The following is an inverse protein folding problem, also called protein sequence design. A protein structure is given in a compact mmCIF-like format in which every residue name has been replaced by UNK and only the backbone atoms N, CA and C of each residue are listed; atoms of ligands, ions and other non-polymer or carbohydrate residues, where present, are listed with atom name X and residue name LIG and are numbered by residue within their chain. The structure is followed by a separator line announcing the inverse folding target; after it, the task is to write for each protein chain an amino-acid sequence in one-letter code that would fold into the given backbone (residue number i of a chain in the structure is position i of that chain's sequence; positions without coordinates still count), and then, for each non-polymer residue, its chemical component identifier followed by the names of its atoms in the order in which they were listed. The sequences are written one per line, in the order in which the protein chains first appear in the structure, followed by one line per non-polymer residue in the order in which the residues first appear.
data_IF_135917181107
#
_entry.id   IF_135917181107
#
_cell.length_a   1.000
_cell.length_b   1.000
_cell.length_c   1.000
_cell.angle_alpha   90.00
_cell.angle_beta   90.00
_cell.angle_gamma   90.00
#
_symmetry.space_group_name_H-M   'P 1'
#
loop_
_entity.id
_entity.type
_entity.pdbx_description
1 polymer ?
#
# COMPACT_ATOMS: atom_id res chain seq x y z
N UNK A 1 0.68 15.77 4.23
CA UNK A 1 1.71 17.02 4.49
C UNK A 1 1.71 17.78 5.81
N UNK A 2 2.51 17.26 7.05
CA UNK A 2 2.10 18.40 8.01
C UNK A 2 2.21 19.56 7.61
N UNK A 3 1.79 20.84 8.12
CA UNK A 3 2.10 22.42 7.86
C UNK A 3 3.22 22.66 8.55
N UNK A 4 4.20 22.93 8.32
CA UNK A 4 5.17 24.09 9.21
C UNK A 4 6.49 23.49 8.85
N UNK A 5 6.99 22.17 8.52
CA UNK A 5 8.06 21.78 8.59
C UNK A 5 9.01 22.48 7.66
N UNK A 6 9.93 23.64 7.79
CA UNK A 6 11.23 24.02 6.63
C UNK A 6 11.98 23.64 6.95
N UNK A 7 12.97 22.83 6.49
CA UNK A 7 13.97 22.07 5.99
C UNK A 7 14.67 23.38 5.50
N UNK A 8 15.81 23.58 6.19
CA UNK A 8 16.88 24.93 5.77
C UNK A 8 17.63 23.66 4.83
N UNK A 9 18.07 24.85 3.80
CA UNK A 9 19.15 24.19 2.56
C UNK A 9 20.23 24.13 3.10
N UNK A 10 20.88 23.18 2.75
CA UNK A 10 22.16 22.02 3.44
C UNK A 10 22.58 21.08 2.90
N UNK A 11 23.92 20.62 2.82
CA UNK A 11 24.16 19.78 2.23
C UNK A 11 24.05 18.49 3.86
N UNK A 12 22.89 17.35 3.38
CA UNK A 12 22.98 16.33 4.19
C UNK A 12 22.89 14.96 3.78
N UNK A 13 24.22 14.43 3.80
CA UNK A 13 24.66 12.95 3.96
C UNK A 13 23.90 12.25 4.48
N UNK A 14 23.02 11.27 3.95
CA UNK A 14 22.69 10.10 4.83
C UNK A 14 22.98 8.81 4.07
N UNK A 15 23.04 7.62 4.91
CA UNK A 15 23.22 6.39 4.55
C UNK A 15 21.93 5.80 5.09
N UNK A 16 21.12 4.73 4.16
CA UNK A 16 20.24 3.84 4.13
C UNK A 16 20.66 2.93 3.97
N UNK A 17 19.64 1.89 4.70
CA UNK A 17 20.03 0.31 4.67
C UNK A 17 18.51 -0.13 4.53
N UNK A 18 18.44 -0.82 3.01
CA UNK A 18 17.37 -1.56 2.68
C UNK A 18 17.12 -2.86 2.51
N UNK A 19 16.53 -3.56 3.46
CA UNK A 19 16.44 -5.26 3.17
C UNK A 19 15.22 -5.36 2.74
N UNK A 20 15.54 -5.87 1.88
CA UNK A 20 14.22 -6.73 0.99
C UNK A 20 14.17 -7.95 0.73
N UNK A 21 12.90 -9.20 0.72
CA UNK A 21 12.68 -10.28 1.12
C UNK A 21 11.96 -10.55 0.48
N UNK A 22 11.92 -11.32 -1.14
CA UNK A 22 10.37 -11.70 -2.03
C UNK A 22 10.27 -13.26 -1.75
N UNK A 23 9.18 -13.63 -1.83
CA UNK A 23 8.60 -14.77 -1.72
C UNK A 23 8.42 -15.12 -3.40
N UNK A 24 8.60 -16.20 -3.74
CA UNK A 24 8.32 -17.06 -5.15
C UNK A 24 6.89 -16.64 -5.58
N UNK A 25 6.74 -15.49 -6.33
CA UNK A 25 4.86 -15.39 -6.94
C UNK A 25 4.11 -16.91 -7.26
N UNK A 26 5.15 -17.66 -7.19
CA UNK A 26 4.07 -19.30 -7.86
C UNK A 26 3.57 -19.46 -6.71
N UNK A 27 3.56 -19.31 -5.38
CA UNK A 27 3.48 -19.81 -4.39
C UNK A 27 1.65 -18.89 -3.65
N UNK A 28 0.30 -20.13 -3.59
CA UNK A 28 -0.56 -18.99 -3.13
C UNK A 28 -0.54 -18.07 -1.57
N UNK A 29 0.73 -18.08 -1.17
CA UNK A 29 1.10 -17.01 -0.30
C UNK A 29 2.18 -16.86 -1.15
N UNK A 30 2.37 -15.16 -1.86
CA UNK A 30 3.76 -14.65 -1.89
C UNK A 30 3.66 -13.58 -1.70
N UNK A 31 4.33 -13.00 -1.63
CA UNK A 31 5.15 -11.40 -0.68
C UNK A 31 6.08 -10.78 -1.08
N UNK A 32 6.11 -9.01 -0.86
CA UNK A 32 7.53 -8.79 -0.66
C UNK A 32 7.95 -8.34 0.66
N UNK A 33 8.53 -8.01 1.59
CA UNK A 33 9.00 -7.34 2.56
C UNK A 33 10.16 -6.73 2.20
N UNK A 34 10.00 -4.95 3.02
CA UNK A 34 10.90 -4.50 2.38
C UNK A 34 11.02 -3.87 4.26
N UNK A 35 12.56 -3.57 4.21
CA UNK A 35 13.12 -2.80 5.82
C UNK A 35 13.71 -1.62 5.09
N UNK A 36 13.59 -0.65 5.46
CA UNK A 36 14.59 0.52 5.45
C UNK A 36 14.59 0.77 6.45
N UNK A 37 16.26 1.35 7.10
CA UNK A 37 16.40 1.83 7.92
C UNK A 37 17.51 3.05 7.72
N UNK A 38 17.57 4.26 8.01
CA UNK A 38 19.02 4.63 8.23
C UNK A 38 18.25 6.39 8.62
N UNK A 39 19.42 6.97 7.65
CA UNK A 39 19.17 8.53 7.68
C UNK A 39 17.98 9.08 6.87
N UNK A 40 17.59 10.42 7.56
CA UNK A 40 16.53 11.29 6.52
C UNK A 40 16.29 12.80 7.13
N UNK A 41 17.42 13.91 6.30
CA UNK A 41 17.34 15.04 6.71
C UNK A 41 17.90 15.76 8.00
N UNK A 42 19.29 14.76 8.44
CA UNK A 42 19.68 15.15 9.69
C UNK A 42 18.93 14.09 10.42
N UNK A 43 17.65 13.34 10.48
CA UNK A 43 17.03 12.46 11.44
C UNK A 43 17.15 11.00 11.03
N UNK A 44 16.36 10.04 11.58
CA UNK A 44 16.34 8.60 10.93
C UNK A 44 15.07 8.44 10.50
N UNK A 45 15.01 7.26 9.25
CA UNK A 45 14.05 7.24 8.78
C UNK A 45 13.64 5.21 8.95
N UNK A 46 12.98 4.85 9.59
CA UNK A 46 12.64 3.36 9.54
C UNK A 46 11.31 3.53 9.04
N UNK A 47 11.58 2.54 7.57
CA UNK A 47 10.19 2.01 7.11
C UNK A 47 10.27 0.88 6.81
N UNK A 48 9.00 0.07 7.26
CA UNK A 48 8.41 -1.58 6.97
C UNK A 48 7.46 -1.16 5.87
N UNK A 49 7.92 -1.78 4.64
CA UNK A 49 6.85 -2.24 3.67
C UNK A 49 6.26 -4.03 3.69
N UNK A 50 4.98 -3.92 3.58
CA UNK A 50 4.88 -5.54 3.47
C UNK A 50 3.86 -5.84 2.09
N UNK A 51 3.81 -6.16 1.56
CA UNK A 51 2.57 -6.54 0.12
C UNK A 51 2.99 -8.04 0.10
N UNK A 52 1.78 -8.59 0.26
CA UNK A 52 1.16 -9.78 0.31
C UNK A 52 0.41 -10.39 -0.98
N UNK A 53 -0.14 -11.04 -1.40
CA UNK A 53 -1.21 -11.97 -2.21
C UNK A 53 -1.20 -12.87 -1.18
N UNK A 54 -2.58 -13.22 -1.26
CA UNK A 54 -3.14 -14.48 -0.83
C UNK A 54 -3.91 -14.95 -1.81
N UNK A 55 -3.70 -16.25 -2.67
CA UNK A 55 -4.69 -16.81 -3.27
C UNK A 55 -5.60 -18.16 -2.79
N UNK A 56 -6.48 -17.95 -2.48
CA UNK A 56 -7.50 -18.71 -1.14
C UNK A 56 -8.46 -19.70 -2.41
N UNK A 57 -8.14 -19.23 -3.89
CA UNK A 57 -8.56 -20.25 -4.56
C UNK A 57 -8.69 -19.68 -6.18
N UNK A 58 -9.23 -20.37 -7.54
CA UNK A 58 -8.93 -20.03 -9.03
C UNK A 58 -9.48 -18.14 -9.00
N UNK A 59 -10.38 -18.27 -8.31
CA UNK A 59 -11.54 -16.91 -7.88
C UNK A 59 -11.64 -15.98 -7.01
N UNK A 60 -10.68 -16.14 -5.72
CA UNK A 60 -10.58 -15.85 -4.96
C UNK A 60 -9.17 -15.61 -4.44
N UNK A 61 -9.08 -13.99 -4.39
CA UNK A 61 -7.33 -13.57 -4.03
C UNK A 61 -7.53 -12.40 -3.13
N UNK A 62 -6.53 -12.36 -2.07
CA UNK A 62 -6.45 -10.94 -1.68
C UNK A 62 -5.55 -10.10 -1.61
N UNK A 63 -4.85 -9.05 -0.92
CA UNK A 63 -3.44 -8.59 -1.56
C UNK A 63 -3.39 -7.17 -0.36
N UNK A 64 -3.27 -7.92 0.66
CA UNK A 64 -2.85 -6.92 1.99
C UNK A 64 -1.31 -6.13 1.81
N UNK A 65 -1.47 -5.03 2.33
CA UNK A 65 -0.13 -3.98 2.30
C UNK A 65 -0.63 -3.21 3.04
N UNK A 66 0.85 -3.42 3.96
CA UNK A 66 1.27 -2.83 4.98
C UNK A 66 2.18 -2.16 4.83
N UNK A 67 2.17 -0.51 5.24
CA UNK A 67 3.60 0.71 5.59
C UNK A 67 3.75 1.07 6.48
N UNK A 68 4.31 0.70 7.60
CA UNK A 68 4.51 1.72 8.51
C UNK A 68 5.75 2.79 8.95
N UNK A 69 5.33 3.79 8.19
CA UNK A 69 6.71 4.68 8.34
C UNK A 69 6.67 5.68 9.51
N UNK A 70 7.95 5.44 10.15
CA UNK A 70 8.10 6.43 11.29
C UNK A 70 9.63 7.33 10.74
N UNK A 71 9.68 8.82 10.82
CA UNK A 71 10.63 9.55 10.90
C UNK A 71 10.93 10.07 12.16
N UNK A 72 12.14 10.48 12.77
CA UNK A 72 12.48 11.55 13.53
C UNK A 72 13.84 12.46 13.22
N UNK A 73 13.18 13.48 13.04
CA UNK A 73 14.03 14.49 12.76
C UNK A 73 14.07 15.72 13.48
N UNK A 74 15.17 16.24 13.84
CA UNK A 74 15.64 17.75 14.58
C UNK A 74 14.45 18.29 14.32
N UNK A 75 13.48 18.83 13.57
CA UNK A 75 12.44 19.54 12.65
C UNK A 75 11.19 19.00 13.38
N UNK A 76 11.19 17.57 13.62
CA UNK A 76 9.82 16.99 14.01
C UNK A 76 10.00 15.44 13.69
N UNK A 77 9.22 14.85 15.01
CA UNK A 77 8.96 13.54 14.58
C UNK A 77 7.67 12.78 14.18
N UNK A 78 7.34 11.99 13.71
CA UNK A 78 5.74 11.55 13.05
C UNK A 78 5.85 10.25 12.27
N UNK A 79 4.64 9.82 12.49
CA UNK A 79 4.12 8.46 11.25
C UNK A 79 3.26 8.81 10.24
N UNK A 80 3.56 7.59 9.66
CA UNK A 80 2.86 7.92 7.72
C UNK A 80 2.57 6.13 7.85
N UNK A 81 1.63 5.67 8.42
CA UNK A 81 1.51 4.81 8.43
C UNK A 81 0.42 4.19 7.47
N UNK A 82 0.14 3.21 6.58
CA UNK A 82 -0.91 3.08 5.08
C UNK A 82 -1.06 1.21 5.78
N UNK A 83 -2.21 1.10 6.19
CA UNK A 83 -2.71 0.01 5.88
C UNK A 83 -3.82 -0.66 4.83
N UNK A 84 -3.76 -1.33 3.79
CA UNK A 84 -4.33 -1.09 2.91
C UNK A 84 -4.83 -3.02 2.41
N UNK A 85 -5.92 -2.98 2.57
CA UNK A 85 -6.35 -4.96 1.87
C UNK A 85 -7.37 -4.40 0.64
N UNK A 86 -6.87 -4.91 -0.14
CA UNK A 86 -7.74 -5.36 -1.76
C UNK A 86 -8.36 -7.05 -1.64
N UNK A 87 -9.25 -7.06 -1.92
CA UNK A 87 -10.17 -8.26 -2.06
C UNK A 87 -10.58 -8.37 -3.45
N UNK A 88 -10.39 -9.16 -4.26
CA UNK A 88 -10.64 -9.46 -5.61
C UNK A 88 -11.74 -10.92 -5.16
N UNK A 89 -12.80 -10.83 -6.07
CA UNK A 89 -13.64 -12.15 -6.55
C UNK A 89 -14.09 -11.77 -8.24
N UNK A 90 -13.76 -13.11 -8.57
CA UNK A 90 -13.82 -13.63 -9.86
C UNK A 90 -15.14 -14.55 -10.19
N UNK A 91 -16.26 -13.72 -10.07
CA UNK A 91 -17.26 -14.82 -10.52
C UNK A 91 -17.13 -15.34 -11.82
N UNK A 92 -16.84 -14.71 -12.69
CA UNK A 92 -16.40 -15.53 -14.22
C UNK A 92 -15.55 -15.16 -14.87
N UNK A 93 -14.67 -15.17 -16.24
CA UNK A 93 -14.05 -14.43 -16.56
C UNK A 93 -14.37 -13.34 -17.32
N UNK A 94 -15.81 -13.26 -17.35
CA UNK A 94 -16.46 -11.88 -17.80
C UNK A 94 -16.98 -11.09 -16.61
N UNK A 95 -16.97 -11.24 -15.04
CA UNK A 95 -17.74 -10.83 -14.07
C UNK A 95 -16.64 -11.07 -12.81
N UNK A 96 -16.06 -9.68 -12.39
CA UNK A 96 -15.05 -9.56 -11.22
C UNK A 96 -15.83 -8.26 -10.20
N UNK A 97 -15.53 -9.00 -8.58
CA UNK A 97 -15.78 -7.70 -7.91
C UNK A 97 -14.49 -7.63 -7.24
N UNK A 98 -14.36 -6.24 -6.87
CA UNK A 98 -13.08 -6.29 -6.15
C UNK A 98 -13.31 -4.68 -5.07
N UNK A 99 -12.83 -5.04 -4.02
CA UNK A 99 -12.40 -4.34 -3.10
C UNK A 99 -11.62 -3.69 -2.31
N UNK A 100 -11.24 -2.94 -2.09
CA UNK A 100 -10.12 -2.13 -1.83
C UNK A 100 -10.48 -1.16 -0.11
N UNK A 101 -9.98 -1.39 0.93
CA UNK A 101 -9.91 -0.46 1.98
C UNK A 101 -8.84 0.12 2.43
N UNK A 102 -8.49 1.18 2.63
CA UNK A 102 -7.27 2.13 2.82
C UNK A 102 -7.05 2.84 4.08
N UNK A 103 -6.33 2.65 5.13
CA UNK A 103 -6.16 3.47 5.82
C UNK A 103 -4.96 4.03 6.00
N UNK A 104 -5.16 6.15 6.26
CA UNK A 104 -3.88 6.65 6.66
C UNK A 104 -3.92 6.79 7.57
N UNK A 105 -2.98 6.95 8.73
CA UNK A 105 -2.76 7.68 9.82
C UNK A 105 -2.07 8.75 9.80
N UNK A 106 -1.75 9.40 8.46
CA UNK A 106 -1.13 10.93 8.59
C UNK A 106 -1.69 11.97 8.31
N UNK A 107 -3.29 11.91 7.83
CA UNK A 107 -4.34 12.25 7.47
C UNK A 107 -5.24 11.66 8.48
N UNK A 108 -5.38 10.54 9.46
CA UNK A 108 -6.69 10.27 9.91
C UNK A 108 -8.07 9.84 9.07
N UNK A 109 -7.36 9.26 7.97
CA UNK A 109 -8.44 9.29 6.92
C UNK A 109 -8.33 7.57 6.56
N UNK A 110 -9.80 7.21 6.08
CA UNK A 110 -10.00 5.81 5.61
C UNK A 110 -10.53 6.16 4.16
N UNK A 111 -10.40 5.78 2.94
CA UNK A 111 -10.69 5.34 2.00
C UNK A 111 -11.41 3.97 1.43
N UNK A 112 -12.32 3.82 0.88
CA UNK A 112 -12.73 2.35 0.54
C UNK A 112 -13.16 2.74 -0.96
N UNK A 113 -12.54 1.88 -1.58
CA UNK A 113 -12.84 1.40 -2.99
C UNK A 113 -13.73 0.36 -3.49
N UNK A 114 -15.03 0.44 -3.64
CA UNK A 114 -15.36 -1.49 -4.64
C UNK A 114 -15.64 -0.73 -6.09
N UNK A 115 -15.24 -1.70 -7.09
CA UNK A 115 -15.23 -1.95 -8.40
C UNK A 115 -15.98 -3.35 -8.34
N UNK A 116 -16.90 -3.22 -9.67
CA UNK A 116 -17.55 -4.85 -10.30
C UNK A 116 -17.55 -4.23 -11.81
N UNK A 117 -16.77 -5.14 -12.39
CA UNK A 117 -17.04 -5.19 -13.86
C UNK A 117 -17.76 -6.10 -14.34
N UNK A 118 -18.51 -5.81 -15.51
CA UNK A 118 -19.67 -7.15 -16.52
C UNK A 118 -19.28 -6.83 -17.89
N UNK A 119 -18.51 -7.85 -18.57
CA UNK A 119 -18.89 -8.32 -19.51
C UNK A 119 -19.69 -9.14 -20.30
N UNK A 120 -20.87 -8.01 -20.78
CA UNK A 120 -22.85 -9.18 -21.04
C UNK A 120 -21.69 -9.68 -22.38
N UNK A 121 -21.25 -9.13 -23.46
CA UNK A 121 -20.78 -9.31 -24.95
C UNK A 121 -19.47 -9.14 -24.91
N UNK A 122 -18.56 -9.60 -25.79
CA UNK A 122 -17.23 -8.73 -26.49
C UNK A 122 -17.56 -7.39 -26.78
N UNK A 123 -16.83 -6.66 -26.56
CA UNK A 123 -16.78 -4.63 -26.46
C UNK A 123 -17.61 -4.55 -26.08
N UNK A 124 -18.73 -4.87 -25.00
CA UNK A 124 -19.99 -4.32 -24.12
C UNK A 124 -20.01 -4.45 -22.91
N UNK A 125 -19.24 -3.38 -21.82
CA UNK A 125 -18.67 -3.71 -20.36
C UNK A 125 -19.59 -2.69 -19.52
N UNK A 126 -19.83 -3.41 -18.64
CA UNK A 126 -20.58 -2.63 -17.69
C UNK A 126 -19.61 -2.63 -16.70
N UNK A 127 -19.44 -1.50 -15.51
CA UNK A 127 -18.63 -0.68 -14.25
C UNK A 127 -19.51 -0.06 -13.62
N UNK A 128 -19.17 -0.65 -12.22
CA UNK A 128 -19.92 0.17 -11.40
C UNK A 128 -18.46 0.03 -10.06
N UNK A 129 -18.64 1.78 -10.06
CA UNK A 129 -17.36 2.12 -9.10
C UNK A 129 -17.91 2.81 -8.00
N UNK A 130 -17.87 2.02 -6.82
CA UNK A 130 -17.88 3.18 -5.22
C UNK A 130 -16.77 3.63 -4.65
N UNK A 131 -16.78 4.72 -4.55
CA UNK A 131 -15.16 5.35 -3.87
C UNK A 131 -15.91 6.35 -2.91
N UNK A 132 -15.03 6.29 -1.65
CA UNK A 132 -15.53 7.09 -0.41
C UNK A 132 -14.11 7.41 0.57
N UNK A 133 -14.18 8.45 0.54
CA UNK A 133 -12.90 8.68 1.46
C UNK A 133 -12.32 10.18 1.76
#
# INVERSE_FOLDING_TARGET
MTPGVVVPAGDYKFQQTKLLYTSSPQRPVSGTLTLTYGGFYGGTLRELTWRGRLEFGPRFYAEPTISLNTFATPFGDGNANILSSRLTYTLTPRMFASALVQYQSASNAVSTNARFRWEYQPGSELFVVYSDG
#
